data_IF_749669470859
#
_entry.id   IF_749669470859
#
_cell.length_a   1.000
_cell.length_b   1.000
_cell.length_c   1.000
_cell.angle_alpha   90.00
_cell.angle_beta   90.00
_cell.angle_gamma   90.00
#
_symmetry.space_group_name_H-M   'P 1'
#
loop_
_entity.id
_entity.type
_entity.pdbx_description
1 polymer ?
#
# COMPACT_ATOMS: atom_id res chain seq x y z
N UNK A 1 -4.89 -15.48 -12.22
CA UNK A 1 -5.53 -15.87 -12.04
C UNK A 1 -6.60 -14.54 -12.23
N UNK A 2 -8.19 -14.34 -12.56
CA UNK A 2 -8.94 -13.66 -12.89
C UNK A 2 -9.46 -12.65 -11.67
N UNK A 3 -9.37 -11.33 -12.46
CA UNK A 3 -9.15 -9.97 -11.83
C UNK A 3 -10.55 -10.21 -10.25
N UNK A 4 -11.39 -11.12 -10.80
CA UNK A 4 -12.60 -11.39 -9.81
C UNK A 4 -12.67 -12.21 -8.77
N UNK A 5 -11.96 -12.74 -8.93
CA UNK A 5 -11.45 -13.45 -6.84
C UNK A 5 -10.81 -12.22 -6.45
N UNK A 6 -10.03 -11.78 -6.64
CA UNK A 6 -9.03 -10.93 -5.93
C UNK A 6 -9.72 -9.73 -4.79
N UNK A 7 -10.62 -9.44 -5.05
CA UNK A 7 -12.05 -8.18 -4.58
C UNK A 7 -13.11 -8.69 -3.30
N UNK A 8 -12.61 -10.55 -3.78
CA UNK A 8 -13.44 -10.92 -2.60
C UNK A 8 -12.91 -11.20 -1.63
N UNK A 9 -11.56 -10.62 -0.80
CA UNK A 9 -10.85 -11.17 0.00
C UNK A 9 -9.63 -10.34 0.54
N UNK A 10 -10.47 -8.84 -0.25
CA UNK A 10 -8.51 -7.91 0.11
C UNK A 10 -7.67 -8.30 -0.11
N UNK A 11 -7.15 -9.36 -1.77
CA UNK A 11 -6.01 -9.90 -1.50
C UNK A 11 -5.68 -9.96 -3.10
N UNK A 12 -4.00 -9.48 -3.34
CA UNK A 12 -4.00 -9.68 -4.75
C UNK A 12 -2.44 -10.17 -4.60
N UNK A 13 -2.34 -11.90 -4.81
CA UNK A 13 -1.48 -12.62 -4.99
C UNK A 13 -0.66 -12.93 -3.54
N UNK A 14 -1.18 -13.16 -2.14
CA UNK A 14 -1.35 -13.86 -1.32
C UNK A 14 -0.86 -12.36 -0.50
N UNK A 15 -0.81 -11.34 -0.99
CA UNK A 15 -0.82 -9.74 0.01
C UNK A 15 -2.52 -9.76 0.36
N UNK A 16 -2.23 -9.62 1.35
CA UNK A 16 -3.47 -8.97 1.87
C UNK A 16 -3.54 -7.43 2.43
N UNK A 17 -4.35 -6.54 2.02
CA UNK A 17 -3.94 -4.86 2.24
C UNK A 17 -5.75 -4.81 3.15
N UNK A 18 -5.08 -3.83 4.06
CA UNK A 18 -6.12 -3.02 4.72
C UNK A 18 -7.33 -2.72 4.03
N UNK A 19 -7.35 -1.85 2.73
CA UNK A 19 -8.54 -1.50 1.96
C UNK A 19 -8.24 -2.21 0.73
N UNK A 20 -9.58 -2.74 -0.42
CA UNK A 20 -9.33 -3.25 -1.07
C UNK A 20 -11.11 -2.06 -2.03
N UNK A 21 -10.45 -1.37 -3.11
CA UNK A 21 -11.98 -0.56 -3.57
C UNK A 21 -12.21 -0.19 -4.85
N UNK A 22 -12.98 -0.34 -5.95
CA UNK A 22 -13.04 -0.24 -7.28
C UNK A 22 -13.78 1.03 -7.44
N UNK A 23 -13.13 2.05 -8.61
CA UNK A 23 -13.82 3.22 -8.92
C UNK A 23 -13.36 3.32 -10.11
N UNK A 24 -14.09 3.87 -11.18
CA UNK A 24 -14.22 4.14 -12.66
C UNK A 24 -12.97 3.11 -13.24
N UNK A 25 -13.43 1.38 -13.06
CA UNK A 25 -12.57 0.22 -13.36
C UNK A 25 -11.11 -0.04 -13.40
N UNK A 26 -11.09 0.91 -12.13
CA UNK A 26 -9.66 0.92 -11.66
C UNK A 26 -9.81 0.27 -10.23
N UNK A 27 -9.35 -1.06 -9.33
CA UNK A 27 -8.61 -1.07 -8.04
C UNK A 27 -7.90 -0.58 -7.14
N UNK A 28 -8.33 -0.12 -6.47
CA UNK A 28 -7.48 0.72 -5.50
C UNK A 28 -7.01 0.00 -4.32
N UNK A 29 -5.69 -0.29 -4.17
CA UNK A 29 -5.32 -1.19 -2.43
C UNK A 29 -4.40 -0.09 -1.85
N UNK A 30 -4.78 -0.15 -1.01
CA UNK A 30 -4.43 1.04 0.37
C UNK A 30 -4.46 0.26 1.82
N UNK A 31 -2.80 1.14 1.82
CA UNK A 31 -2.09 0.39 3.11
C UNK A 31 -2.50 2.18 4.33
N UNK A 32 -2.42 1.47 5.48
CA UNK A 32 -2.61 2.65 6.52
C UNK A 32 -1.77 2.16 7.65
N UNK A 33 -0.81 3.44 7.96
CA UNK A 33 0.17 3.01 9.39
C UNK A 33 -0.35 4.58 10.23
N UNK A 34 0.56 4.14 11.38
CA UNK A 34 0.42 5.07 12.62
C UNK A 34 1.82 4.76 13.53
N UNK A 35 2.47 5.72 13.25
CA UNK A 35 4.01 5.93 13.73
C UNK A 35 4.10 6.72 14.88
N UNK A 36 3.83 6.34 16.16
CA UNK A 36 4.37 6.54 17.91
C UNK A 36 5.17 6.77 17.59
N UNK A 37 6.74 6.52 17.22
CA UNK A 37 8.01 6.96 17.60
C UNK A 37 8.64 6.71 16.21
N UNK A 38 9.75 7.63 16.24
CA UNK A 38 10.54 7.96 15.08
C UNK A 38 12.12 6.81 15.11
N UNK A 39 12.07 5.90 13.83
CA UNK A 39 13.13 5.06 13.40
C UNK A 39 13.13 4.49 12.65
N UNK A 40 13.54 3.43 12.06
CA UNK A 40 14.21 2.75 10.70
C UNK A 40 13.17 2.41 10.34
N UNK A 41 12.16 2.12 10.92
CA UNK A 41 10.79 1.27 10.60
C UNK A 41 10.02 1.90 9.81
N UNK A 42 9.93 2.90 9.57
CA UNK A 42 9.36 3.84 8.50
C UNK A 42 9.75 3.76 7.52
N UNK A 43 11.62 4.06 7.23
CA UNK A 43 11.99 3.73 6.22
C UNK A 43 11.84 2.85 5.45
N UNK A 44 12.11 1.29 6.26
CA UNK A 44 11.39 -0.07 6.21
C UNK A 44 10.40 -0.28 5.30
N UNK A 45 9.49 0.46 5.87
CA UNK A 45 7.82 -0.34 5.29
C UNK A 45 7.84 0.93 4.16
N UNK A 46 8.34 2.06 3.98
CA UNK A 46 8.73 3.45 2.78
C UNK A 46 9.61 2.37 1.10
N UNK A 47 10.77 1.99 1.89
CA UNK A 47 11.18 0.98 0.47
C UNK A 47 10.22 -0.28 0.40
N UNK A 48 9.81 -1.03 1.09
CA UNK A 48 8.28 -2.32 0.85
C UNK A 48 7.49 -1.61 -0.08
N UNK A 49 6.86 -0.01 0.37
CA UNK A 49 6.01 0.15 -0.78
C UNK A 49 6.43 0.82 -1.96
N UNK A 50 7.54 1.10 -2.19
CA UNK A 50 7.89 1.51 -3.50
C UNK A 50 8.05 0.30 -4.43
N UNK A 51 8.19 -0.50 -3.22
CA UNK A 51 9.09 -2.09 -4.22
C UNK A 51 7.21 -2.42 -4.53
N UNK A 52 6.24 -2.32 -3.90
CA UNK A 52 5.45 -3.11 -3.92
C UNK A 52 4.45 -2.42 -4.92
N UNK A 53 4.67 -1.05 -4.85
CA UNK A 53 3.76 0.21 -5.94
C UNK A 53 4.88 -0.57 -7.43
N UNK A 54 6.06 -0.64 -7.37
CA UNK A 54 6.81 -0.80 -8.86
C UNK A 54 6.12 -2.45 -9.21
N UNK A 55 5.82 -3.41 -8.56
CA UNK A 55 5.34 -4.56 -8.94
C UNK A 55 3.81 -4.47 -9.35
N UNK A 56 3.17 -3.48 -9.04
CA UNK A 56 1.73 -3.07 -9.27
C UNK A 56 1.55 -2.20 -10.13
N UNK A 57 2.54 -1.56 -10.63
CA UNK A 57 2.45 -0.64 -12.13
C UNK A 57 2.44 -1.70 -13.44
N UNK A 58 2.33 -2.73 -13.03
CA UNK A 58 2.94 -3.94 -14.28
C UNK A 58 1.38 -4.26 -14.55
N UNK A 59 0.23 -3.88 -14.22
CA UNK A 59 -1.11 -3.59 -14.29
C UNK A 59 -1.94 -2.46 -14.42
N UNK A 60 -2.35 -2.45 -15.59
CA UNK A 60 -3.25 -1.31 -16.04
C UNK A 60 -4.30 -0.85 -15.35
N UNK A 61 -4.44 -1.43 -14.65
CA UNK A 61 -6.10 -1.03 -13.71
C UNK A 61 -5.94 -0.97 -12.28
N UNK A 62 -4.66 -1.12 -11.44
CA UNK A 62 -4.33 -1.21 -10.33
C UNK A 62 -3.26 0.05 -9.81
N UNK A 63 -4.07 0.63 -8.80
CA UNK A 63 -3.71 1.49 -8.07
C UNK A 63 -3.44 1.38 -6.96
N UNK A 64 -1.73 1.74 -6.29
CA UNK A 64 -1.21 1.58 -5.01
C UNK A 64 -1.54 3.14 -3.99
N UNK A 65 -2.30 3.04 -2.88
CA UNK A 65 -2.08 3.93 -2.16
C UNK A 65 -1.88 3.87 -0.88
N UNK A 66 -0.73 4.54 -0.04
CA UNK A 66 -0.04 4.15 1.05
C UNK A 66 -0.29 5.70 1.82
N UNK A 67 -1.24 5.01 3.13
CA UNK A 67 -1.73 6.50 4.18
C UNK A 67 -0.80 6.46 5.25
N UNK A 68 -0.06 7.32 6.19
CA UNK A 68 1.10 7.22 7.22
C UNK A 68 0.18 8.86 7.64
N UNK A 69 0.39 8.57 9.28
CA UNK A 69 0.21 9.65 10.42
C UNK A 69 1.30 9.31 11.66
N UNK A 70 1.50 9.70 12.24
CA UNK A 70 1.88 9.96 13.70
C UNK A 70 2.85 10.59 13.80
N UNK A 71 3.24 11.17 15.44
CA UNK A 71 4.36 11.84 16.11
C UNK A 71 5.91 11.58 15.51
N UNK A 72 5.87 10.03 15.00
CA UNK A 72 6.66 9.64 14.63
C UNK A 72 7.75 10.22 13.03
N UNK A 73 6.69 10.68 12.62
CA UNK A 73 6.87 10.87 10.88
C UNK A 73 7.43 12.95 11.37
N UNK A 74 7.39 13.69 12.42
CA UNK A 74 8.09 14.87 12.76
C UNK A 74 9.65 15.14 11.96
N UNK A 75 10.06 13.94 12.49
CA UNK A 75 11.99 13.93 12.10
C UNK A 75 12.80 13.13 10.89
N UNK A 76 11.72 12.45 10.56
CA UNK A 76 11.98 11.82 9.24
C UNK A 76 12.08 12.35 7.86
N UNK A 77 12.84 12.18 7.36
CA UNK A 77 13.23 12.15 6.13
C UNK A 77 12.95 10.89 5.60
N UNK A 78 11.49 11.15 4.76
CA UNK A 78 11.32 9.50 3.83
C UNK A 78 11.99 9.93 2.80
N UNK A 79 12.61 8.91 2.37
CA UNK A 79 13.85 8.72 1.17
C UNK A 79 14.29 10.12 0.71
#
# INVERSE_FOLDING_TARGET
MPYKEIIDANRIKDKTFDFVFNKDDVTYCLEVNFFNTSGSKINSEAERFIELNKELQNYEDIEFIWVTDGIGLKKIKLL
#
